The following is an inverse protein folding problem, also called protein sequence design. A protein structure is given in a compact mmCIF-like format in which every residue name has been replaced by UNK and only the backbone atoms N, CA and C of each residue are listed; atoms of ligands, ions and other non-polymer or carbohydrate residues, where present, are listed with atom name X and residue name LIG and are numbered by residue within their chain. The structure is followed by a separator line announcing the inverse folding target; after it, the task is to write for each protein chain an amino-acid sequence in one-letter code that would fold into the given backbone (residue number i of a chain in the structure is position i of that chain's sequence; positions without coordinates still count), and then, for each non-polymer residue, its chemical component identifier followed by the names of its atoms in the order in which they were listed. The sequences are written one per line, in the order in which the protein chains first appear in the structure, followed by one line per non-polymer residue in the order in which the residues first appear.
data_IF_503521197826
#
_entry.id   IF_503521197826
#
_cell.length_a   1.000
_cell.length_b   1.000
_cell.length_c   1.000
_cell.angle_alpha   90.00
_cell.angle_beta   90.00
_cell.angle_gamma   90.00
#
_symmetry.space_group_name_H-M   'P 1'
#
loop_
_entity.id
_entity.type
_entity.pdbx_description
1 polymer ?
2 non-polymer ?
3 non-polymer ?
4 water ?
#
# COMPACT_ATOMS: atom_id res chain seq x y z
N UNK A 1 -5.79 14.46 3.96
CA UNK A 1 -4.93 13.61 3.09
C UNK A 1 -5.54 12.21 2.94
N UNK A 2 -5.94 11.90 1.71
CA UNK A 2 -6.57 10.63 1.39
C UNK A 2 -5.67 9.75 0.53
N UNK A 3 -4.91 10.37 -0.37
CA UNK A 3 -4.03 9.61 -1.26
C UNK A 3 -2.56 9.88 -0.98
N UNK A 4 -1.77 8.82 -1.09
CA UNK A 4 -0.34 8.91 -0.87
C UNK A 4 0.35 8.37 -2.11
N UNK A 5 1.10 9.24 -2.77
CA UNK A 5 1.79 8.87 -4.00
C UNK A 5 3.24 8.52 -3.75
N UNK A 6 3.66 7.38 -4.29
CA UNK A 6 5.04 6.94 -4.16
C UNK A 6 5.68 7.05 -5.53
N UNK A 7 6.54 8.06 -5.73
CA UNK A 7 7.18 8.22 -7.04
C UNK A 7 8.31 7.19 -7.16
N UNK A 8 8.23 6.35 -8.17
CA UNK A 8 9.25 5.33 -8.38
C UNK A 8 9.68 5.33 -9.84
N UNK A 9 10.94 4.96 -10.08
CA UNK A 9 11.49 4.92 -11.43
C UNK A 9 10.58 4.15 -12.38
N UNK A 10 10.22 2.94 -11.97
CA UNK A 10 9.39 2.04 -12.76
C UNK A 10 7.95 2.51 -12.97
N UNK A 11 7.57 3.61 -12.33
CA UNK A 11 6.21 4.11 -12.46
C UNK A 11 5.65 4.38 -11.08
N UNK A 12 5.09 5.57 -10.88
CA UNK A 12 4.54 5.96 -9.60
C UNK A 12 3.32 5.17 -9.12
N UNK A 13 3.27 4.93 -7.81
CA UNK A 13 2.18 4.20 -7.18
C UNK A 13 1.35 5.13 -6.31
N UNK A 14 0.04 5.13 -6.53
CA UNK A 14 -0.87 5.96 -5.75
C UNK A 14 -1.64 5.09 -4.76
N UNK A 15 -1.42 5.33 -3.47
CA UNK A 15 -2.06 4.57 -2.40
C UNK A 15 -3.28 5.31 -1.87
N UNK A 16 -4.48 4.82 -2.20
CA UNK A 16 -5.72 5.47 -1.74
C UNK A 16 -5.95 5.11 -0.28
N UNK A 17 -5.31 5.86 0.61
CA UNK A 17 -5.38 5.63 2.04
C UNK A 17 -6.77 5.63 2.66
N UNK A 18 -7.61 6.60 2.32
CA UNK A 18 -8.93 6.60 2.91
C UNK A 18 -9.73 5.37 2.50
N UNK A 19 -9.60 4.96 1.25
CA UNK A 19 -10.30 3.77 0.78
C UNK A 19 -9.95 2.60 1.68
N UNK A 20 -8.66 2.46 1.97
CA UNK A 20 -8.19 1.37 2.81
C UNK A 20 -8.70 1.43 4.24
N UNK A 21 -8.73 2.62 4.84
CA UNK A 21 -9.21 2.66 6.21
C UNK A 21 -10.70 2.38 6.27
N UNK A 22 -11.43 2.77 5.23
CA UNK A 22 -12.87 2.50 5.18
C UNK A 22 -13.12 1.02 4.89
N UNK A 23 -12.28 0.44 4.04
CA UNK A 23 -12.44 -0.96 3.68
C UNK A 23 -12.10 -1.91 4.82
N UNK A 24 -11.03 -1.62 5.54
CA UNK A 24 -10.61 -2.48 6.64
C UNK A 24 -11.16 -2.08 8.00
N UNK A 25 -11.64 -0.84 8.11
CA UNK A 25 -12.21 -0.36 9.36
C UNK A 25 -11.34 -0.56 10.58
N UNK A 26 -10.03 -0.37 10.41
CA UNK A 26 -9.09 -0.57 11.51
C UNK A 26 -7.73 0.06 11.14
N UNK A 27 -6.96 0.45 12.15
CA UNK A 27 -5.65 1.07 11.94
C UNK A 27 -4.46 0.19 12.32
N UNK A 28 -4.54 -0.42 13.50
CA UNK A 28 -3.47 -1.26 14.04
C UNK A 28 -3.00 -2.39 13.13
N UNK A 29 -3.85 -2.86 12.23
CA UNK A 29 -3.45 -3.92 11.33
C UNK A 29 -2.25 -3.50 10.51
N UNK A 30 -2.35 -2.34 9.85
CA UNK A 30 -1.25 -1.83 9.03
C UNK A 30 -0.25 -1.04 9.84
N UNK A 31 -0.73 -0.40 10.90
CA UNK A 31 0.12 0.41 11.75
C UNK A 31 0.38 -0.32 13.08
N UNK A 32 1.24 -1.33 13.04
CA UNK A 32 1.55 -2.11 14.24
C UNK A 32 2.01 -1.25 15.40
N UNK A 33 2.88 -0.29 15.13
CA UNK A 33 3.41 0.60 16.16
C UNK A 33 2.59 1.88 16.27
N UNK A 34 1.27 1.75 16.16
CA UNK A 34 0.41 2.92 16.27
C UNK A 34 0.42 3.82 15.04
N UNK A 35 -0.75 4.32 14.62
CA UNK A 35 -0.91 5.19 13.46
C UNK A 35 0.19 6.23 13.32
N UNK A 36 0.75 6.31 12.12
CA UNK A 36 1.82 7.24 11.84
C UNK A 36 2.73 6.64 10.78
N UNK A 37 3.96 7.14 10.71
CA UNK A 37 4.94 6.64 9.75
C UNK A 37 5.16 5.15 10.03
N UNK A 38 5.40 4.38 8.98
CA UNK A 38 5.67 2.96 9.15
C UNK A 38 7.18 2.82 8.96
N UNK A 39 7.89 2.52 10.04
CA UNK A 39 9.34 2.41 9.98
C UNK A 39 9.84 1.31 9.05
N UNK A 40 10.81 1.68 8.23
CA UNK A 40 11.39 0.73 7.30
C UNK A 40 10.54 0.45 6.08
N UNK A 41 9.57 1.32 5.79
CA UNK A 41 8.73 1.11 4.62
C UNK A 41 9.53 1.35 3.35
N UNK A 42 9.65 0.30 2.55
CA UNK A 42 10.40 0.38 1.30
C UNK A 42 9.86 -0.60 0.27
N UNK A 43 10.63 -0.80 -0.80
CA UNK A 43 10.25 -1.70 -1.88
C UNK A 43 9.88 -3.10 -1.38
N UNK A 44 10.79 -3.71 -0.62
CA UNK A 44 10.57 -5.05 -0.10
C UNK A 44 9.32 -5.15 0.78
N UNK A 45 9.04 -4.11 1.56
CA UNK A 45 7.87 -4.15 2.41
C UNK A 45 6.61 -4.00 1.55
N UNK A 46 6.64 -3.07 0.60
CA UNK A 46 5.50 -2.84 -0.28
C UNK A 46 5.16 -4.10 -1.07
N UNK A 47 6.18 -4.81 -1.51
CA UNK A 47 5.96 -6.03 -2.29
C UNK A 47 5.60 -7.19 -1.39
N UNK A 48 5.75 -6.98 -0.09
CA UNK A 48 5.44 -8.01 0.89
C UNK A 48 4.16 -7.70 1.62
N UNK A 49 4.19 -7.76 2.95
CA UNK A 49 3.02 -7.53 3.79
C UNK A 49 2.59 -6.06 3.73
N UNK A 50 3.48 -5.17 3.37
CA UNK A 50 3.14 -3.76 3.31
C UNK A 50 2.06 -3.42 2.29
N UNK A 51 2.05 -4.12 1.16
CA UNK A 51 1.04 -3.87 0.13
C UNK A 51 0.56 -5.11 -0.61
N UNK A 52 1.36 -5.55 -1.57
CA UNK A 52 1.01 -6.68 -2.42
C UNK A 52 0.64 -7.96 -1.68
N UNK A 53 1.31 -8.22 -0.57
CA UNK A 53 1.03 -9.43 0.19
C UNK A 53 -0.41 -9.51 0.64
N UNK A 54 -0.95 -8.40 1.13
CA UNK A 54 -2.33 -8.41 1.57
C UNK A 54 -3.29 -8.63 0.41
N UNK A 55 -3.04 -7.94 -0.71
CA UNK A 55 -3.90 -8.10 -1.88
C UNK A 55 -3.97 -9.56 -2.32
N UNK A 56 -2.85 -10.27 -2.23
CA UNK A 56 -2.85 -11.68 -2.60
C UNK A 56 -3.69 -12.48 -1.60
N UNK A 57 -3.47 -12.26 -0.32
CA UNK A 57 -4.21 -12.99 0.70
C UNK A 57 -5.70 -12.68 0.64
N UNK A 58 -6.07 -11.41 0.57
CA UNK A 58 -7.48 -11.01 0.54
C UNK A 58 -8.13 -11.18 -0.82
N UNK A 59 -7.31 -11.52 -1.82
CA UNK A 59 -7.78 -11.71 -3.18
C UNK A 59 -8.50 -10.50 -3.73
N UNK A 60 -8.04 -9.32 -3.33
CA UNK A 60 -8.61 -8.08 -3.80
C UNK A 60 -7.50 -7.03 -3.79
N UNK A 61 -7.53 -6.12 -4.75
CA UNK A 61 -6.49 -5.11 -4.83
C UNK A 61 -5.48 -5.50 -5.89
N UNK A 62 -4.63 -4.57 -6.35
CA UNK A 62 -3.62 -4.87 -7.38
C UNK A 62 -2.47 -5.77 -6.96
N UNK A 63 -2.21 -6.81 -7.75
CA UNK A 63 -1.11 -7.74 -7.50
C UNK A 63 -0.12 -7.75 -8.66
N UNK A 64 -0.56 -7.30 -9.83
CA UNK A 64 0.30 -7.25 -11.01
C UNK A 64 1.05 -5.92 -11.04
N UNK A 65 2.34 -5.97 -11.37
CA UNK A 65 3.18 -4.77 -11.41
C UNK A 65 2.48 -3.53 -11.93
N UNK A 66 1.99 -3.61 -13.16
CA UNK A 66 1.32 -2.49 -13.79
C UNK A 66 0.01 -2.02 -13.20
N UNK A 67 -0.57 -2.81 -12.29
CA UNK A 67 -1.82 -2.39 -11.67
C UNK A 67 -1.54 -1.47 -10.49
N UNK A 68 -0.27 -1.36 -10.13
CA UNK A 68 0.18 -0.48 -9.05
C UNK A 68 1.06 0.61 -9.65
N UNK A 69 2.08 0.18 -10.38
CA UNK A 69 3.02 1.09 -11.01
C UNK A 69 2.48 1.59 -12.35
N UNK A 70 2.17 2.88 -12.40
CA UNK A 70 1.63 3.50 -13.60
C UNK A 70 2.33 4.83 -13.88
N UNK A 71 2.45 5.17 -15.16
CA UNK A 71 3.08 6.43 -15.52
C UNK A 71 4.46 6.37 -16.16
N UNK A 72 4.95 5.17 -16.45
CA UNK A 72 6.26 5.06 -17.07
C UNK A 72 7.42 5.41 -16.16
X LIG B 1 0.24 6.58 6.44
X LIG B 1 -2.96 7.06 9.99
X LIG B 1 -5.22 3.14 8.50
X LIG B 1 -1.38 2.16 5.77
X LIG B 1 -0.57 7.15 7.41
X LIG B 1 -0.26 8.43 8.05
X LIG B 1 -1.07 8.50 9.13
X LIG B 1 -1.91 7.31 9.11
X LIG B 1 -1.08 9.58 10.22
X LIG B 1 0.84 9.40 7.61
X LIG B 1 2.18 9.03 8.23
X LIG B 1 3.34 9.89 7.73
X LIG B 1 3.09 10.92 7.05
X LIG B 1 4.50 9.54 8.02
X LIG B 1 -3.84 6.02 9.94
X LIG B 1 -5.02 5.87 10.78
X LIG B 1 -5.71 4.81 10.29
X LIG B 1 -4.93 4.29 9.20
X LIG B 1 -5.39 6.78 11.95
X LIG B 1 -7.05 4.22 10.76
X LIG B 1 -8.21 5.20 10.85
X LIG B 1 -4.38 2.55 7.58
X LIG B 1 -4.62 1.24 6.98
X LIG B 1 -3.52 0.93 6.26
X LIG B 1 -2.61 2.06 6.41
X LIG B 1 -5.83 0.34 7.21
X LIG B 1 -3.18 -0.41 5.60
X LIG B 1 -4.12 -0.82 4.48
X LIG B 1 -0.57 3.27 5.73
X LIG B 1 0.65 3.38 4.95
X LIG B 1 1.11 4.65 5.12
X LIG B 1 0.14 5.29 5.99
X LIG B 1 1.28 2.25 4.15
X LIG B 1 2.44 5.25 4.69
X LIG B 1 3.49 5.00 5.78
X LIG B 1 4.82 5.69 5.50
X LIG B 1 5.77 5.50 6.30
X LIG B 1 4.92 6.42 4.50
X LIG B 1 -1.59 6.49 8.05
X LIG B 1 -3.79 5.04 8.98
X LIG B 1 -3.15 3.04 7.22
X LIG B 1 -0.86 4.43 6.38
X LIG B 1 -2.37 4.74 7.65
X LIG C 1 -7.34 -1.86 -2.86
X LIG C 1 -2.90 -0.12 -3.28
X LIG C 1 -1.88 -1.97 1.03
X LIG C 1 -6.11 -4.21 1.11
X LIG C 1 -6.22 -1.22 -3.35
X LIG C 1 -6.21 -0.41 -4.54
X LIG C 1 -4.97 0.12 -4.65
X LIG C 1 -4.21 -0.42 -3.54
X LIG C 1 -4.44 1.03 -5.76
X LIG C 1 -7.34 -0.34 -5.55
X LIG C 1 -8.28 0.81 -5.27
X LIG C 1 -9.45 0.85 -6.24
X LIG C 1 -10.35 -0.01 -6.12
X LIG C 1 -9.46 1.75 -7.11
X LIG C 1 -2.22 -0.48 -2.13
X LIG C 1 -0.86 -0.06 -1.83
X LIG C 1 -0.59 -0.53 -0.57
X LIG C 1 -1.78 -1.26 -0.15
X LIG C 1 0.07 0.76 -2.73
X LIG C 1 0.66 -0.28 0.26
X LIG C 1 0.99 1.18 0.58
X LIG C 1 -2.92 -2.78 1.42
X LIG C 1 -2.91 -3.63 2.60
X LIG C 1 -4.09 -4.32 2.61
X LIG C 1 -4.81 -3.85 1.43
X LIG C 1 -1.73 -3.76 3.57
X LIG C 1 -4.62 -5.43 3.54
X LIG C 1 -4.03 -5.61 4.94
X LIG C 1 -6.86 -3.70 0.06
X LIG C 1 -8.30 -3.88 -0.12
X LIG C 1 -8.67 -3.19 -1.22
X LIG C 1 -7.43 -2.60 -1.72
X LIG C 1 -9.28 -4.61 0.81
X LIG C 1 -10.08 -2.87 -1.71
X LIG C 1 -10.40 -1.41 -1.40
X LIG C 1 -11.53 -0.86 -2.25
X LIG C 1 -11.51 -1.07 -3.48
X LIG C 1 -12.44 -0.22 -1.68
X LIG C 1 -4.99 -1.24 -2.74
X LIG C 1 -2.76 -1.23 -1.11
X LIG C 1 -4.06 -2.93 0.69
X LIG C 1 -6.36 -2.86 -0.90
X LIG C 1 -4.54 -2.07 -1.03
X LIG D 1 8.75 -0.01 -5.45
X LIG D 1 9.01 -3.14 -9.09
X LIG D 1 4.67 -4.81 -8.03
X LIG D 1 4.13 -1.15 -5.00
X LIG D 1 9.24 -0.76 -6.51
X LIG D 1 10.58 -0.65 -7.05
X LIG D 1 10.64 -1.50 -8.11
X LIG D 1 9.34 -2.13 -8.19
X LIG D 1 11.83 -1.73 -9.04
X LIG D 1 11.70 0.24 -6.51
X LIG D 1 11.54 1.66 -7.04
X LIG D 1 11.91 1.77 -8.50
X LIG D 1 11.24 2.54 -9.24
X LIG D 1 12.88 1.11 -8.91
X LIG D 1 7.84 -3.87 -9.13
X LIG D 1 7.63 -5.03 -9.97
X LIG D 1 6.43 -5.57 -9.65
X LIG D 1 5.91 -4.69 -8.60
X LIG D 1 8.62 -5.61 -10.97
X LIG D 1 5.82 -6.87 -10.20
X LIG D 1 6.60 -8.15 -9.94
X LIG D 1 4.14 -3.94 -7.10
X LIG D 1 2.75 -3.95 -6.69
X LIG D 1 2.58 -2.85 -5.89
X LIG D 1 3.87 -2.22 -5.81
X LIG D 1 1.66 -4.91 -7.19
X LIG D 1 1.30 -2.28 -5.27
X LIG D 1 0.44 -3.29 -4.53
X LIG D 1 5.35 -0.56 -4.79
X LIG D 1 5.57 0.56 -3.90
X LIG D 1 6.89 0.83 -4.00
X LIG D 1 7.46 -0.09 -4.94
X LIG D 1 4.51 1.30 -3.10
X LIG D 1 7.60 1.99 -3.36
X LIG D 1 8.13 1.71 -1.97
X LIG D 1 8.91 2.89 -1.42
X LIG D 1 8.47 4.04 -1.64
X LIG D 1 9.95 2.67 -0.78
X LIG D 1 8.50 -1.69 -7.19
X LIG D 1 6.80 -3.68 -8.27
X LIG D 1 4.81 -2.86 -6.56
X LIG D 1 6.50 -0.93 -5.44
X LIG D 1 6.66 -2.29 -6.84
X LIG E 1 -5.61 14.30 -1.21
X LIG E 1 -5.12 15.47 -1.96
X LIG E 1 -6.53 14.75 -0.14
X LIG E 1 -6.33 13.38 -2.12
X LIG E 1 -4.47 13.59 -0.60
#
# INVERSE_FOLDING_TARGET
IDKITYPTRIGAVVFPHKKHQDALGECRGCHEKGPGRIDGFDKVMAHGKGCKGCHEEMKIGPVRCGDCHKGGSTH
HEM CHA CHB CHC CHD C1A C2A C3A C4A CMA CAA CBA CGA O1A O2A C1B C2B C3B C4B CMB CAB CBB C1C C2C C3C C4C CMC CAC CBC C1D C2D C3D C4D CMD CAD CBD CGD O1D O2D NA NB NC ND FE
HEM CHA CHB CHC CHD C1A C2A C3A C4A CMA CAA CBA CGA O1A O2A C1B C2B C3B C4B CMB CAB CBB C1C C2C C3C C4C CMC CAC CBC C1D C2D C3D C4D CMD CAD CBD CGD O1D O2D NA NB NC ND FE
HEM CHA CHB CHC CHD C1A C2A C3A C4A CMA CAA CBA CGA O1A O2A C1B C2B C3B C4B CMB CAB CBB C1C C2C C3C C4C CMC CAC CBC C1D C2D C3D C4D CMD CAD CBD CGD O1D O2D NA NB NC ND FE
SO4 S O1 O2 O3 O4
#
